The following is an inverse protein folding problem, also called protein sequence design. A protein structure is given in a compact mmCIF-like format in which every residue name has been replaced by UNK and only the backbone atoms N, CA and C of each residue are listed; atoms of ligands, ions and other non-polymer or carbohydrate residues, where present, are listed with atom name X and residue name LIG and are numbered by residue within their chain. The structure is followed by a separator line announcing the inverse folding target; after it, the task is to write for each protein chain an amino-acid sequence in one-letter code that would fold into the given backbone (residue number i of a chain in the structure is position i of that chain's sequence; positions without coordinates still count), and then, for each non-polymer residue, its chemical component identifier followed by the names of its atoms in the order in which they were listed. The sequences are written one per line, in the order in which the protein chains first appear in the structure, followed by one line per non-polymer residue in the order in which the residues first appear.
data_IF_584785176671
#
_entry.id   IF_584785176671
#
_cell.length_a   1.000
_cell.length_b   1.000
_cell.length_c   1.000
_cell.angle_alpha   90.00
_cell.angle_beta   90.00
_cell.angle_gamma   90.00
#
_symmetry.space_group_name_H-M   'P 1'
#
loop_
_entity.id
_entity.type
_entity.pdbx_description
1 polymer ?
#
# COMPACT_ATOMS: atom_id res chain seq x y z
N UNK A 1 3.28 -33.92 33.59
CA UNK A 1 3.27 -32.96 32.69
C UNK A 1 4.32 -31.89 32.36
N UNK A 2 4.91 -32.35 31.00
CA UNK A 2 6.14 -31.83 30.86
C UNK A 2 6.58 -30.15 31.39
N UNK A 3 6.70 -29.32 32.00
CA UNK A 3 6.69 -27.33 32.08
C UNK A 3 6.46 -26.70 31.11
N UNK A 4 5.83 -25.84 30.16
CA UNK A 4 5.90 -25.39 29.17
C UNK A 4 6.99 -24.30 29.79
N UNK A 5 8.05 -24.50 28.09
CA UNK A 5 9.32 -23.52 28.32
C UNK A 5 9.37 -21.83 28.23
N UNK A 6 10.15 -21.58 28.98
CA UNK A 6 10.19 -20.35 29.60
C UNK A 6 10.30 -19.12 28.34
N UNK A 7 8.91 -18.70 28.53
CA UNK A 7 8.32 -17.29 27.66
C UNK A 7 9.37 -16.41 27.76
N UNK A 8 10.44 -16.07 26.80
CA UNK A 8 11.11 -15.26 26.96
C UNK A 8 11.05 -13.45 26.83
N UNK A 9 11.51 -12.71 27.11
CA UNK A 9 10.72 -11.05 27.46
C UNK A 9 10.91 -10.61 25.53
N UNK A 10 11.39 -11.05 25.04
CA UNK A 10 10.92 -10.61 23.81
C UNK A 10 9.76 -10.80 23.14
N UNK A 11 8.63 -11.20 23.54
CA UNK A 11 7.75 -11.51 22.65
C UNK A 11 6.88 -10.40 23.29
N UNK A 12 7.03 -9.60 24.66
CA UNK A 12 5.94 -9.24 24.71
C UNK A 12 6.44 -7.42 24.47
N UNK A 13 7.10 -7.10 24.05
CA UNK A 13 7.47 -6.05 23.06
C UNK A 13 7.51 -5.71 21.73
N UNK A 14 6.39 -6.43 21.29
CA UNK A 14 5.34 -6.20 19.59
C UNK A 14 4.30 -5.21 20.18
N UNK A 15 4.22 -4.27 18.94
CA UNK A 15 2.98 -3.21 19.31
C UNK A 15 2.00 -3.80 19.03
N UNK A 16 1.00 -3.39 20.22
CA UNK A 16 -0.18 -4.03 20.71
C UNK A 16 -1.09 -4.46 19.22
N UNK A 17 -1.59 -4.92 18.37
CA UNK A 17 -2.68 -4.98 17.55
C UNK A 17 -3.77 -3.80 18.09
N UNK A 18 -3.81 -2.96 16.92
CA UNK A 18 -4.37 -1.66 16.63
C UNK A 18 -4.26 -0.26 17.47
N UNK A 19 -2.95 -0.61 18.51
CA UNK A 19 -2.54 0.69 18.91
C UNK A 19 -1.77 1.71 17.99
N UNK A 20 -2.37 1.50 16.58
CA UNK A 20 -2.05 2.35 15.48
C UNK A 20 -2.67 3.08 15.10
N UNK A 21 -4.34 2.70 15.66
CA UNK A 21 -5.52 3.60 15.74
C UNK A 21 -5.63 4.29 16.78
N UNK A 22 -4.91 3.92 17.93
CA UNK A 22 -5.39 4.82 19.60
C UNK A 22 -4.16 6.14 19.63
N UNK A 23 -3.53 6.63 18.41
CA UNK A 23 -2.65 7.18 18.46
C UNK A 23 -2.94 9.02 19.11
N UNK A 24 -2.20 9.59 19.74
CA UNK A 24 -2.43 11.21 19.98
C UNK A 24 -2.89 12.08 18.58
N UNK A 25 -4.06 12.99 18.90
CA UNK A 25 -4.44 13.41 18.04
C UNK A 25 -3.08 14.42 16.96
N UNK A 26 -2.99 14.65 15.67
CA UNK A 26 -1.56 15.40 14.94
C UNK A 26 -0.99 14.48 15.37
N UNK A 27 -0.60 13.26 15.75
CA UNK A 27 0.66 12.54 15.86
C UNK A 27 1.16 11.81 14.62
N UNK A 28 0.23 12.11 12.82
CA UNK A 28 0.70 12.02 12.23
C UNK A 28 1.04 13.24 11.07
N UNK A 29 2.39 13.11 10.51
CA UNK A 29 2.44 14.30 9.65
C UNK A 29 1.31 14.88 8.87
N UNK A 30 0.18 14.17 8.33
CA UNK A 30 -0.85 14.31 7.49
C UNK A 30 -1.86 15.11 8.06
N UNK A 31 -1.44 15.04 9.59
CA UNK A 31 -3.10 15.43 10.17
C UNK A 31 -2.54 17.06 10.78
N UNK A 32 -1.40 17.34 10.46
CA UNK A 32 -0.69 18.46 11.23
C UNK A 32 -1.32 19.72 9.37
N UNK A 33 -1.14 21.05 9.69
CA UNK A 33 -0.60 21.50 8.14
C UNK A 33 0.00 21.72 7.41
N UNK A 34 -0.26 21.25 6.37
CA UNK A 34 0.65 21.28 5.03
C UNK A 34 2.11 22.49 4.88
N UNK A 35 2.96 21.81 5.08
CA UNK A 35 4.47 22.91 4.94
C UNK A 35 4.32 23.32 4.08
N UNK A 36 4.16 22.58 2.77
CA UNK A 36 3.87 23.40 1.44
C UNK A 36 2.36 23.48 1.07
N UNK A 37 1.73 24.42 1.33
CA UNK A 37 0.41 24.59 1.06
C UNK A 37 0.42 25.06 -0.25
N UNK A 38 0.84 25.95 -1.14
CA UNK A 38 1.02 26.51 -2.41
C UNK A 38 1.37 25.10 -3.59
N UNK A 39 0.64 25.60 -4.30
CA UNK A 39 0.53 24.68 -5.96
C UNK A 39 2.35 24.99 -6.79
N UNK A 40 2.37 26.34 -6.69
CA UNK A 40 3.62 26.98 -7.27
C UNK A 40 4.97 26.36 -6.41
N UNK A 41 4.92 26.68 -5.02
CA UNK A 41 5.85 25.92 -3.81
C UNK A 41 6.19 24.15 -4.05
N UNK A 42 5.08 23.89 -4.53
CA UNK A 42 5.39 22.26 -4.34
C UNK A 42 5.83 21.89 -5.89
N UNK A 43 5.39 22.18 -6.98
CA UNK A 43 6.26 22.58 -8.32
C UNK A 43 7.84 22.44 -7.95
N UNK A 44 8.09 23.61 -7.85
CA UNK A 44 9.27 24.30 -7.42
C UNK A 44 9.90 23.25 -6.79
N UNK A 45 9.95 22.41 -5.66
CA UNK A 45 10.16 21.40 -4.82
C UNK A 45 10.31 19.96 -5.70
N UNK A 46 9.26 19.77 -6.58
CA UNK A 46 9.49 18.53 -7.29
C UNK A 46 10.03 18.40 -8.47
N UNK A 47 10.11 20.20 -8.96
CA UNK A 47 11.02 19.83 -9.97
C UNK A 47 12.63 19.74 -9.63
N UNK A 48 13.18 20.70 -8.64
CA UNK A 48 14.44 20.45 -8.01
C UNK A 48 15.16 19.08 -7.80
N UNK A 49 13.75 18.33 -7.22
CA UNK A 49 14.52 17.01 -6.62
C UNK A 49 13.92 15.74 -7.53
N UNK A 50 13.52 16.22 -8.92
CA UNK A 50 12.92 15.35 -9.73
C UNK A 50 14.20 15.43 -11.03
N UNK A 51 14.48 16.58 -11.44
CA UNK A 51 15.80 16.75 -11.98
C UNK A 51 17.32 17.12 -10.90
N UNK A 52 17.10 16.36 -10.28
CA UNK A 52 18.37 16.04 -9.66
C UNK A 52 19.18 15.13 -10.39
N UNK A 53 20.61 15.23 -10.10
CA UNK A 53 21.39 14.77 -11.08
C UNK A 53 21.30 13.19 -10.42
N UNK A 54 21.02 12.75 -9.11
CA UNK A 54 20.68 11.74 -8.16
C UNK A 54 19.79 10.85 -8.02
N UNK A 55 18.19 11.83 -8.96
CA UNK A 55 17.64 11.33 -9.01
C UNK A 55 16.83 11.04 -10.74
N UNK A 56 17.11 11.75 -11.19
CA UNK A 56 17.49 11.45 -12.82
C UNK A 56 17.35 10.23 -13.43
N UNK A 57 18.53 9.48 -13.09
CA UNK A 57 19.37 7.99 -13.82
C UNK A 57 18.51 7.08 -12.69
N UNK A 58 18.18 7.19 -11.82
CA UNK A 58 17.42 6.21 -10.95
C UNK A 58 15.50 5.97 -11.69
N UNK A 59 15.02 7.19 -11.80
CA UNK A 59 13.74 7.38 -12.38
C UNK A 59 13.84 6.59 -14.14
N UNK A 60 15.14 7.24 -14.85
CA UNK A 60 15.38 6.22 -16.06
C UNK A 60 15.39 4.77 -15.86
N UNK A 61 16.00 4.40 -14.53
CA UNK A 61 16.33 2.93 -14.62
C UNK A 61 15.29 2.24 -14.08
N UNK A 62 14.30 2.94 -13.74
CA UNK A 62 13.08 2.08 -13.39
C UNK A 62 12.15 2.06 -14.33
N UNK A 63 11.65 3.23 -15.09
CA UNK A 63 10.93 3.33 -16.44
C UNK A 63 11.56 1.93 -17.65
N UNK A 64 13.03 1.97 -17.55
CA UNK A 64 13.18 1.20 -18.46
C UNK A 64 12.81 -0.30 -17.67
N UNK A 65 13.13 -0.90 -16.81
CA UNK A 65 12.35 -2.28 -16.02
C UNK A 65 10.80 -2.01 -15.94
N UNK A 66 10.12 -1.16 -17.18
CA UNK A 66 8.76 -1.51 -17.43
C UNK A 66 7.65 -0.93 -16.44
N UNK A 67 8.66 -0.31 -15.31
CA UNK A 67 7.48 0.87 -14.49
C UNK A 67 6.89 1.87 -15.04
N UNK A 68 5.33 1.96 -15.26
CA UNK A 68 4.37 3.31 -15.20
C UNK A 68 5.39 4.34 -15.16
N UNK A 69 5.28 5.10 -15.87
CA UNK A 69 4.94 6.72 -15.47
C UNK A 69 4.23 7.45 -14.71
N UNK A 70 2.65 6.67 -14.67
CA UNK A 70 2.22 7.36 -13.31
C UNK A 70 1.93 6.66 -12.42
N UNK A 71 2.11 5.52 -12.19
CA UNK A 71 2.65 4.85 -10.81
C UNK A 71 3.70 5.76 -10.06
N UNK A 72 4.76 6.32 -10.59
CA UNK A 72 6.02 7.13 -10.39
C UNK A 72 5.42 7.94 -9.63
N UNK A 73 4.78 9.42 -10.40
CA UNK A 73 4.19 10.07 -10.33
C UNK A 73 3.09 10.03 -8.62
N UNK A 74 2.29 8.85 -9.22
CA UNK A 74 1.14 9.11 -7.56
C UNK A 74 2.30 8.24 -6.44
N UNK A 75 2.78 7.66 -6.89
CA UNK A 75 3.59 7.27 -5.86
C UNK A 75 4.20 8.17 -5.02
N UNK A 76 5.12 8.95 -5.63
CA UNK A 76 5.62 10.55 -4.91
C UNK A 76 4.76 11.54 -4.65
N UNK A 77 3.69 11.33 -5.25
CA UNK A 77 2.39 12.34 -4.26
C UNK A 77 2.07 11.71 -3.06
N UNK A 78 1.88 10.89 -3.29
CA UNK A 78 1.23 9.97 -1.94
C UNK A 78 2.48 10.37 -0.74
N UNK A 79 3.17 10.02 -1.54
CA UNK A 79 4.13 10.49 -0.06
C UNK A 79 4.69 11.69 0.50
N UNK A 80 4.61 12.78 -0.74
CA UNK A 80 4.19 14.19 0.05
C UNK A 80 3.08 14.21 0.98
N UNK A 81 2.09 13.85 0.95
CA UNK A 81 1.10 13.90 1.39
C UNK A 81 1.01 13.23 2.80
N UNK A 82 1.58 11.93 2.58
CA UNK A 82 2.01 11.40 3.89
C UNK A 82 2.77 11.77 4.69
N UNK A 83 3.88 12.82 4.43
CA UNK A 83 4.70 13.38 5.11
C UNK A 83 4.36 14.65 5.07
N UNK A 84 3.06 15.28 5.69
CA UNK A 84 2.30 16.03 5.71
C UNK A 84 2.96 17.33 4.77
N UNK A 85 3.53 16.96 3.53
CA UNK A 85 4.30 18.07 2.69
C UNK A 85 3.17 19.27 2.41
N UNK A 86 1.69 18.78 1.03
CA UNK A 86 1.20 19.15 0.61
C UNK A 86 -0.11 18.41 1.19
N UNK A 87 -1.36 18.94 0.89
CA UNK A 87 -2.61 18.09 1.08
C UNK A 87 -2.79 17.59 -0.30
N UNK A 88 -3.94 17.00 -0.13
CA UNK A 88 -4.41 15.40 -1.36
C UNK A 88 -4.75 16.94 -2.26
N UNK A 89 -5.79 17.79 -2.21
CA UNK A 89 -6.43 19.01 -3.17
C UNK A 89 -5.05 18.96 -4.43
N UNK A 90 -3.96 19.81 -2.94
CA UNK A 90 -2.64 20.32 -4.03
C UNK A 90 -1.80 19.26 -4.44
N UNK A 91 -1.61 18.10 -4.45
CA UNK A 91 -1.46 17.18 -5.09
C UNK A 91 -1.77 16.52 -6.22
N UNK A 92 -3.34 16.64 -6.07
CA UNK A 92 -4.14 15.95 -7.50
C UNK A 92 -3.67 17.49 -8.82
N UNK A 93 -3.46 18.58 -7.95
CA UNK A 93 -3.36 19.75 -9.20
C UNK A 93 -2.19 19.29 -9.54
N UNK A 94 -1.10 19.07 -9.12
CA UNK A 94 0.43 19.00 -9.32
C UNK A 94 0.69 18.14 -9.84
N UNK A 95 -0.21 16.82 -10.09
CA UNK A 95 0.14 15.24 -10.26
C UNK A 95 0.34 15.70 -12.15
N UNK A 96 -0.19 16.15 -12.79
CA UNK A 96 -0.15 16.13 -14.28
C UNK A 96 1.38 16.24 -14.92
N UNK A 97 1.63 17.48 -13.94
CA UNK A 97 2.82 18.45 -13.92
C UNK A 97 4.12 17.16 -13.69
N UNK A 98 4.21 16.86 -12.99
CA UNK A 98 5.06 15.72 -12.32
C UNK A 98 4.61 14.68 -13.41
N UNK A 99 3.73 14.15 -14.14
CA UNK A 99 3.58 12.96 -14.96
C UNK A 99 4.47 13.34 -16.34
N UNK A 100 4.71 14.84 -16.46
CA UNK A 100 5.05 15.13 -17.65
C UNK A 100 6.62 15.02 -17.45
N UNK A 101 7.07 15.79 -16.11
CA UNK A 101 8.29 15.96 -16.35
C UNK A 101 9.36 14.42 -16.17
N UNK A 102 8.69 14.03 -15.62
CA UNK A 102 8.93 12.12 -15.46
C UNK A 102 9.20 11.71 -17.23
N UNK A 103 8.23 11.66 -17.46
CA UNK A 103 8.32 11.27 -19.16
C UNK A 103 9.04 12.26 -20.19
N UNK A 104 9.06 13.63 -19.50
CA UNK A 104 10.60 14.16 -20.45
C UNK A 104 11.97 13.44 -19.64
N UNK A 105 11.93 12.95 -18.25
CA UNK A 105 13.56 12.30 -18.34
C UNK A 105 13.30 11.07 -18.87
N UNK A 106 12.47 10.32 -18.89
CA UNK A 106 12.47 9.24 -20.18
C UNK A 106 12.69 9.66 -21.51
N UNK A 107 12.41 10.67 -22.05
CA UNK A 107 13.10 11.10 -23.00
C UNK A 107 14.42 11.58 -23.15
N UNK A 108 15.03 11.71 -22.41
CA UNK A 108 16.36 12.84 -22.07
C UNK A 108 17.19 11.11 -22.24
N UNK A 109 16.66 10.13 -21.89
CA UNK A 109 17.63 8.74 -21.66
C UNK A 109 17.34 8.26 -22.69
N UNK A 110 16.60 8.56 -23.66
CA UNK A 110 16.24 7.41 -24.91
C UNK A 110 15.73 6.31 -24.59
N UNK A 111 14.18 6.25 -23.54
CA UNK A 111 13.81 5.01 -22.83
C UNK A 111 12.82 4.97 -23.53
N UNK A 112 11.88 4.00 -24.19
CA UNK A 112 10.67 3.39 -24.31
C UNK A 112 9.82 3.81 -22.97
N UNK A 113 8.84 4.13 -22.53
CA UNK A 113 8.09 3.50 -21.21
C UNK A 113 6.87 4.03 -21.35
N UNK A 114 6.02 3.60 -20.30
CA UNK A 114 4.43 3.31 -20.73
C UNK A 114 3.98 4.44 -19.86
N UNK A 115 2.82 5.33 -20.50
CA UNK A 115 2.34 6.76 -19.21
C UNK A 115 1.65 5.84 -18.57
N UNK A 116 0.95 4.88 -18.56
CA UNK A 116 -0.03 4.49 -17.51
C UNK A 116 -1.73 4.73 -17.77
N UNK A 117 -1.84 6.25 -18.84
CA UNK A 117 -2.95 6.77 -18.43
C UNK A 117 -3.99 6.13 -19.59
N UNK A 118 -3.78 4.92 -20.17
CA UNK A 118 -4.97 4.37 -21.06
C UNK A 118 -5.61 3.59 -19.77
N UNK A 119 -7.09 3.08 -20.34
CA UNK A 119 -7.34 2.58 -19.47
C UNK A 119 -7.27 0.76 -20.03
N UNK A 120 -6.92 0.15 -19.47
CA UNK A 120 -6.54 -1.54 -19.27
C UNK A 120 -7.74 -2.20 -20.19
N UNK A 121 -7.22 -2.11 -22.03
CA UNK A 121 -8.25 -2.83 -22.47
C UNK A 121 -8.59 -4.71 -21.60
N UNK A 122 -9.67 -4.81 -22.00
CA UNK A 122 -10.33 -6.40 -21.67
C UNK A 122 -9.51 -7.36 -22.12
N UNK A 123 -8.72 -6.87 -22.71
CA UNK A 123 -7.22 -8.12 -23.60
C UNK A 123 -6.39 -7.84 -22.59
N UNK A 124 -5.72 -7.05 -21.49
CA UNK A 124 -5.10 -6.95 -20.53
C UNK A 124 -5.48 -7.79 -18.90
N UNK A 125 -6.74 -8.44 -18.69
CA UNK A 125 -7.67 -8.88 -17.84
C UNK A 125 -7.29 -10.53 -17.84
N UNK A 126 -6.85 -11.11 -19.29
CA UNK A 126 -6.44 -12.41 -19.26
C UNK A 126 -5.28 -12.54 -19.26
N UNK A 127 -4.29 -11.83 -19.69
CA UNK A 127 -2.71 -11.74 -19.41
C UNK A 127 -2.42 -11.73 -17.89
N UNK A 128 -3.20 -11.60 -16.86
CA UNK A 128 -3.38 -11.26 -15.13
C UNK A 128 -3.46 -12.68 -14.55
N UNK A 129 -4.56 -13.69 -15.02
CA UNK A 129 -4.83 -14.83 -15.08
C UNK A 129 -4.00 -15.69 -15.64
N UNK A 130 -3.50 -15.91 -16.57
CA UNK A 130 -2.72 -16.33 -17.41
C UNK A 130 -1.52 -16.05 -16.57
N UNK A 131 -0.96 -15.19 -16.32
CA UNK A 131 0.25 -15.20 -15.83
C UNK A 131 0.48 -15.84 -14.23
N UNK A 132 -0.71 -15.15 -13.90
CA UNK A 132 -0.95 -15.75 -12.50
C UNK A 132 -1.00 -18.08 -12.31
N UNK A 133 -1.74 -18.20 -13.55
CA UNK A 133 -2.01 -19.64 -13.77
C UNK A 133 -0.88 -20.42 -14.04
N UNK A 134 0.63 -19.57 -14.96
CA UNK A 134 1.91 -19.86 -15.03
C UNK A 134 3.01 -20.18 -14.11
N UNK A 135 2.40 -18.78 -12.78
CA UNK A 135 3.34 -19.17 -11.48
C UNK A 135 2.63 -20.14 -10.81
N UNK A 136 1.33 -20.71 -10.25
CA UNK A 136 0.71 -21.36 -9.86
C UNK A 136 1.59 -22.86 -10.48
N UNK A 137 1.36 -23.32 -11.87
CA UNK A 137 1.53 -24.28 -12.29
C UNK A 137 3.52 -24.69 -12.14
N UNK A 138 4.19 -24.06 -11.93
CA UNK A 138 5.39 -23.49 -11.72
C UNK A 138 5.84 -23.98 -10.49
N UNK A 139 4.77 -23.52 -9.71
CA UNK A 139 4.97 -23.78 -8.01
C UNK A 139 4.90 -24.98 -7.46
N UNK A 140 3.41 -25.69 -8.72
CA UNK A 140 3.15 -27.42 -8.14
C UNK A 140 4.51 -28.36 -8.76
N UNK A 141 4.94 -27.43 -10.52
CA UNK A 141 6.02 -28.62 -10.40
C UNK A 141 7.57 -28.82 -10.15
N UNK A 142 7.74 -27.69 -8.82
CA UNK A 142 8.67 -27.61 -7.88
C UNK A 142 8.33 -28.16 -6.42
N UNK A 143 7.49 -28.57 -6.42
CA UNK A 143 7.07 -29.04 -5.02
C UNK A 143 6.49 -30.98 -4.95
N UNK A 144 7.11 -31.76 -5.48
CA UNK A 144 7.31 -32.55 -5.09
C UNK A 144 7.68 -33.47 -3.62
N UNK A 145 6.51 -32.87 -2.91
CA UNK A 145 6.57 -33.16 -1.67
C UNK A 145 5.83 -32.94 -0.37
N UNK A 146 4.54 -31.95 -0.48
CA UNK A 146 3.79 -32.05 0.98
C UNK A 146 2.34 -32.19 0.13
N UNK A 147 1.86 -33.25 0.93
CA UNK A 147 0.42 -33.70 0.29
C UNK A 147 -0.54 -32.72 0.83
N UNK A 148 -1.22 -31.67 0.52
CA UNK A 148 -2.07 -30.73 1.49
C UNK A 148 -3.55 -31.97 1.06
N UNK A 149 -4.37 -32.92 1.57
CA UNK A 149 -5.03 -33.62 2.22
C UNK A 149 -6.17 -32.46 2.54
N UNK A 150 -7.23 -32.33 1.83
CA UNK A 150 -8.02 -31.38 2.27
C UNK A 150 -8.17 -30.13 3.00
N UNK A 151 -9.46 -29.15 1.51
CA UNK A 151 -10.12 -28.65 1.99
C UNK A 151 -11.05 -28.35 0.52
N UNK A 152 -11.69 -29.39 0.37
CA UNK A 152 -12.98 -29.24 -0.30
C UNK A 152 -14.09 -29.98 0.20
N UNK A 153 -15.46 -28.89 0.47
CA UNK A 153 -16.54 -29.30 1.33
C UNK A 153 -16.84 -29.08 2.45
N UNK A 154 -16.72 -27.68 2.31
CA UNK A 154 -17.46 -26.92 3.92
C UNK A 154 -18.95 -26.73 2.75
N UNK A 155 -19.42 -28.08 3.96
CA UNK A 155 -21.27 -28.28 3.77
C UNK A 155 -21.61 -27.56 5.03
N UNK A 156 -22.62 -26.61 3.89
CA UNK A 156 -23.62 -25.25 5.15
C UNK A 156 -24.29 -26.26 5.78
N UNK A 157 -23.94 -26.78 7.10
CA UNK A 157 -25.11 -27.03 8.19
C UNK A 157 -25.43 -25.39 8.57
N UNK A 158 -26.63 -25.88 8.50
CA UNK A 158 -27.89 -24.90 8.88
C UNK A 158 -27.69 -25.08 10.70
N UNK A 159 -26.93 -23.77 11.49
CA UNK A 159 -27.09 -23.66 13.00
C UNK A 159 -28.99 -23.82 13.16
N UNK A 160 -28.73 -24.70 14.38
CA UNK A 160 -30.41 -24.26 15.35
C UNK A 160 -30.17 -22.73 15.93
N UNK A 161 -31.12 -22.65 15.77
CA UNK A 161 -31.74 -21.65 16.42
C UNK A 161 -31.25 -21.33 18.22
N UNK A 162 -30.12 -20.86 18.72
CA UNK A 162 -29.88 -21.11 19.73
C UNK A 162 -30.42 -19.86 20.96
N UNK A 163 -31.19 -19.83 22.16
CA UNK A 163 -32.32 -19.32 22.47
C UNK A 163 -31.04 -17.84 23.17
N UNK A 164 -31.58 -16.63 22.62
CA UNK A 164 -30.21 -15.57 23.38
C UNK A 164 -30.05 -15.86 24.72
N UNK A 165 -28.76 -15.90 25.08
CA UNK A 165 -28.60 -15.44 26.43
C UNK A 165 -28.58 -14.10 26.81
N UNK A 166 -29.32 -13.85 28.38
CA UNK A 166 -30.11 -12.40 28.54
C UNK A 166 -28.58 -11.38 28.51
N UNK A 167 -28.37 -10.14 28.06
CA UNK A 167 -27.54 -9.39 27.19
C UNK A 167 -27.17 -8.82 28.93
N UNK A 168 -26.04 -8.88 29.34
CA UNK A 168 -25.39 -7.88 30.34
C UNK A 168 -25.03 -6.84 30.37
N UNK A 169 -25.96 -5.86 30.93
CA UNK A 169 -25.70 -4.42 30.84
C UNK A 169 -24.86 -3.88 30.22
N UNK A 170 -24.48 -2.68 30.09
CA UNK A 170 -23.43 -2.22 29.82
C UNK A 170 -22.56 -1.80 31.14
N UNK A 171 -21.30 -2.42 31.25
CA UNK A 171 -20.67 -1.75 32.98
C UNK A 171 -19.95 -0.72 32.62
N UNK A 172 -20.82 0.76 32.57
CA UNK A 172 -20.32 1.79 31.85
C UNK A 172 -19.19 2.14 33.06
N UNK A 173 -18.15 3.24 32.99
CA UNK A 173 -17.45 3.56 33.78
C UNK A 173 -18.01 4.61 34.92
N UNK A 174 -19.09 4.76 35.03
CA UNK A 174 -19.78 5.94 36.44
C UNK A 174 -20.13 4.55 37.02
N UNK A 175 -20.25 3.45 37.05
CA UNK A 175 -20.64 2.96 38.18
C UNK A 175 -19.38 2.67 39.35
N UNK A 176 -19.04 3.79 40.37
CA UNK A 176 -18.24 4.13 41.14
C UNK A 176 -18.29 5.43 41.54
N UNK A 177 -19.10 5.59 42.76
CA UNK A 177 -19.57 6.37 43.92
C UNK A 177 -18.33 5.92 44.88
#
# INVERSE_FOLDING_TARGET
MPNPAPVTERDFDAPIMGASLTGELGAKPYEQPATLPSVEENLDYYMEALLSPAMMPRIAANLERGRRVSDFAEFLVTSGVAEGRHTIDVGVLVLPTIIEMIALIGDMFDIDFDMGLEARSEESKDSFIEVAEAALSKAEDEEDGYVASGMNDVELEEEPEAEEPPVPEPASLMARR
#
